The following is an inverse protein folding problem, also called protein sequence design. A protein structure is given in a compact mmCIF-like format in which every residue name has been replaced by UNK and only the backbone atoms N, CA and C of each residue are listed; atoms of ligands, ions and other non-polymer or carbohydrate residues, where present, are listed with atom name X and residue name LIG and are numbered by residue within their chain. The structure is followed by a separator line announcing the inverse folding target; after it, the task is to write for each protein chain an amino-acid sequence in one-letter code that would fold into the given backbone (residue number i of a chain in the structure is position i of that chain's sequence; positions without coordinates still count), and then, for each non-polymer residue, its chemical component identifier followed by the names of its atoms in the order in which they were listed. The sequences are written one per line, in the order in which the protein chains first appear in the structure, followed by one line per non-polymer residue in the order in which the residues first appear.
data_IF_734060554066
#
_entry.id   IF_734060554066
#
_cell.length_a   1.000
_cell.length_b   1.000
_cell.length_c   1.000
_cell.angle_alpha   90.00
_cell.angle_beta   90.00
_cell.angle_gamma   90.00
#
_symmetry.space_group_name_H-M   'P 1'
#
loop_
_entity.id
_entity.type
_entity.pdbx_description
1 polymer ?
#
# COMPACT_ATOMS: atom_id res chain seq x y z
N UNK A 1 -9.42 2.48 -0.54
CA UNK A 1 -8.59 2.16 0.35
C UNK A 1 -7.53 1.44 0.05
N UNK A 2 -6.12 1.46 0.63
CA UNK A 2 -5.48 0.74 0.95
C UNK A 2 -4.90 0.51 2.60
N UNK A 3 -4.25 -1.23 2.96
CA UNK A 3 -3.95 -1.50 3.86
C UNK A 3 -2.43 -2.18 3.25
N UNK A 4 -1.56 -1.63 3.67
CA UNK A 4 -0.22 -2.02 3.74
C UNK A 4 0.49 -2.36 5.06
N UNK A 5 0.60 -3.51 5.39
CA UNK A 5 1.37 -4.13 6.47
C UNK A 5 2.90 -4.27 6.77
N UNK A 6 3.70 -3.44 7.22
CA UNK A 6 5.27 -3.39 7.39
C UNK A 6 5.25 -3.10 8.67
N UNK A 7 6.09 -3.97 9.51
CA UNK A 7 6.37 -3.54 10.64
C UNK A 7 7.56 -2.60 10.62
N UNK A 8 8.40 -2.79 9.59
CA UNK A 8 10.07 -1.92 9.94
C UNK A 8 9.74 -1.08 8.50
N UNK A 9 10.64 0.25 8.84
CA UNK A 9 11.15 1.22 7.45
C UNK A 9 9.72 1.98 7.08
N UNK A 10 8.31 2.39 7.83
CA UNK A 10 7.03 2.66 7.25
C UNK A 10 7.29 4.11 6.99
N UNK A 11 8.33 4.59 7.15
CA UNK A 11 8.52 6.06 6.70
C UNK A 11 8.98 5.95 5.19
N UNK A 12 9.59 5.26 5.35
CA UNK A 12 10.13 4.81 3.20
C UNK A 12 9.26 4.41 2.43
N UNK A 13 8.00 3.39 3.31
CA UNK A 13 7.02 2.86 2.03
C UNK A 13 5.97 4.28 2.54
N UNK A 14 6.12 4.76 3.22
CA UNK A 14 5.17 6.19 2.97
C UNK A 14 5.66 7.42 2.34
N UNK A 15 6.67 7.35 2.56
CA UNK A 15 7.87 8.43 1.19
C UNK A 15 6.91 7.50 -0.31
N UNK A 16 7.71 6.17 -0.68
CA UNK A 16 7.40 5.77 -1.64
C UNK A 16 6.09 6.09 -2.02
N UNK A 17 5.12 5.94 -1.86
CA UNK A 17 3.39 5.70 -1.83
C UNK A 17 3.16 7.23 -2.46
N UNK A 18 3.51 7.91 -1.41
CA UNK A 18 3.21 9.59 -1.66
C UNK A 18 4.11 10.12 -2.67
N UNK A 19 5.14 9.71 -3.03
CA UNK A 19 5.44 10.28 -4.47
C UNK A 19 5.10 9.74 -5.43
N UNK A 20 3.78 8.67 -5.65
CA UNK A 20 3.50 8.05 -6.78
C UNK A 20 2.41 9.72 -6.97
N UNK A 21 2.49 10.27 -8.27
CA UNK A 21 1.81 11.36 -8.79
C UNK A 21 0.92 11.13 -10.04
N UNK A 22 0.00 11.18 -10.09
CA UNK A 22 -1.04 10.72 -11.61
C UNK A 22 -1.54 12.15 -11.77
N UNK A 23 -2.35 12.66 -12.95
CA UNK A 23 -2.83 13.45 -13.17
C UNK A 23 -2.79 15.06 -12.20
N UNK A 24 -1.08 15.13 -11.64
CA UNK A 24 -0.72 16.36 -10.92
C UNK A 24 -1.42 16.21 -9.34
N UNK A 25 -2.02 14.91 -9.13
CA UNK A 25 -2.37 14.36 -7.54
C UNK A 25 -1.48 13.38 -7.45
N UNK A 26 -1.49 13.60 -5.08
CA UNK A 26 -0.97 12.68 -5.34
C UNK A 26 -2.04 11.20 -5.38
N UNK A 27 -1.80 10.08 -5.87
CA UNK A 27 -1.81 8.63 -6.25
C UNK A 27 -2.76 8.07 -4.88
N UNK A 28 -1.38 8.26 -3.86
CA UNK A 28 -1.89 7.76 -2.38
C UNK A 28 -1.42 9.15 -1.58
N UNK A 29 -2.16 8.48 -0.52
CA UNK A 29 -2.36 9.54 0.88
C UNK A 29 -2.54 8.90 2.19
N UNK A 30 -1.04 9.31 3.02
CA UNK A 30 -1.18 8.53 4.30
C UNK A 30 -2.72 8.99 5.15
N UNK A 31 -3.34 7.78 5.99
CA UNK A 31 -4.27 8.32 6.62
C UNK A 31 -4.19 7.89 8.02
N UNK A 32 -3.30 7.12 8.35
CA UNK A 32 -3.13 6.84 9.56
C UNK A 32 -2.34 5.49 9.53
N UNK A 33 -1.21 5.49 10.94
CA UNK A 33 -0.53 4.64 11.02
C UNK A 33 -1.18 3.69 12.44
N UNK A 34 -1.15 2.40 12.68
CA UNK A 34 -1.63 1.60 13.68
C UNK A 34 -0.57 0.26 13.93
N UNK A 35 0.31 0.55 15.02
CA UNK A 35 1.46 -0.92 15.18
C UNK A 35 1.86 -0.80 13.66
N UNK A 36 2.22 -2.34 12.93
CA UNK A 36 2.78 -2.69 11.76
C UNK A 36 1.65 -1.71 10.75
N UNK A 37 0.56 -1.30 11.05
CA UNK A 37 -0.68 -1.03 9.81
C UNK A 37 -0.26 0.18 9.40
N UNK A 38 -0.12 0.40 7.68
CA UNK A 38 -0.31 1.73 7.42
C UNK A 38 -1.19 2.07 6.25
N UNK A 39 -2.41 2.86 6.63
CA UNK A 39 -3.42 3.22 5.93
C UNK A 39 -3.26 4.20 5.11
N UNK A 40 -4.14 3.55 3.74
CA UNK A 40 -3.59 4.63 2.41
C UNK A 40 -4.59 4.76 2.17
N UNK A 41 -5.43 6.18 1.51
CA UNK A 41 -6.15 6.47 1.23
C UNK A 41 -5.62 6.87 -0.54
N UNK A 42 -6.29 6.53 -1.65
CA UNK A 42 -6.23 5.74 -2.89
C UNK A 42 -7.77 6.22 -4.10
N UNK A 43 -7.03 6.90 -5.25
CA UNK A 43 -7.63 7.48 -6.16
C UNK A 43 -7.85 6.19 -7.01
N UNK A 44 -7.50 5.18 -6.78
CA UNK A 44 -7.82 3.69 -7.49
C UNK A 44 -8.76 2.79 -7.14
N UNK A 45 -9.45 2.22 -8.09
CA UNK A 45 -10.17 0.84 -8.03
C UNK A 45 -8.96 -0.29 -7.11
N UNK A 46 -9.29 -1.45 -6.11
CA UNK A 46 -8.86 -2.09 -5.39
C UNK A 46 -7.55 -2.82 -6.25
N UNK A 47 -7.79 -3.26 -7.02
CA UNK A 47 -6.39 -4.04 -7.67
C UNK A 47 -5.70 -3.39 -8.19
N UNK A 48 -5.99 -2.14 -8.96
CA UNK A 48 -5.21 -1.46 -9.48
C UNK A 48 -3.97 -0.51 -8.40
N UNK A 49 -4.95 -0.56 -7.39
CA UNK A 49 -4.26 0.39 -6.20
C UNK A 49 -2.98 -0.53 -5.67
N UNK A 50 -3.37 -1.74 -5.58
CA UNK A 50 -2.63 -2.56 -4.84
C UNK A 50 -1.40 -2.54 -5.75
N UNK A 51 -1.59 -3.22 -6.95
CA UNK A 51 -0.78 -3.11 -7.98
C UNK A 51 0.38 -2.10 -7.81
N UNK A 52 0.01 -0.92 -7.97
CA UNK A 52 0.77 0.37 -8.02
C UNK A 52 1.55 0.37 -6.54
N UNK A 53 0.54 0.13 -5.62
CA UNK A 53 1.62 0.19 -4.38
C UNK A 53 2.73 -1.00 -4.26
N UNK A 54 2.47 -1.88 -4.53
CA UNK A 54 3.52 -3.24 -4.07
C UNK A 54 4.80 -2.50 -5.25
N UNK A 55 4.70 -2.17 -6.61
CA UNK A 55 5.42 -1.80 -7.66
C UNK A 55 6.33 -0.67 -7.35
N UNK A 56 5.82 0.36 -6.30
CA UNK A 56 6.08 1.41 -5.77
C UNK A 56 6.95 0.82 -4.73
N UNK A 57 6.91 -0.01 -3.71
CA UNK A 57 7.42 -0.45 -2.43
C UNK A 57 8.49 -1.13 -3.27
N UNK A 58 8.41 -2.00 -4.09
CA UNK A 58 8.98 -2.35 -4.81
C UNK A 58 11.03 -1.91 -5.01
N UNK A 59 10.47 -0.37 -5.48
CA UNK A 59 11.45 0.30 -5.96
C UNK A 59 12.29 0.63 -4.48
N UNK A 60 12.19 0.35 -3.49
CA UNK A 60 12.85 0.57 -2.30
C UNK A 60 14.35 -0.14 -1.93
N UNK A 61 15.27 0.16 -1.95
CA UNK A 61 16.40 -0.56 -2.05
C UNK A 61 16.30 -1.37 -0.56
N UNK A 62 16.43 -2.71 -0.81
CA UNK A 62 16.29 -3.54 0.61
C UNK A 62 14.66 -4.21 0.81
N UNK A 63 13.77 -3.36 -0.06
CA UNK A 63 12.50 -4.04 0.15
C UNK A 63 11.94 -5.67 0.05
N UNK A 64 12.94 -6.39 -0.57
CA UNK A 64 12.84 -7.96 -0.19
C UNK A 64 13.45 -8.52 0.63
N UNK A 65 13.93 -7.72 1.81
CA UNK A 65 14.47 -8.43 3.33
C UNK A 65 13.15 -8.26 4.52
N UNK A 66 12.33 -7.25 3.58
CA UNK A 66 10.58 -6.71 3.99
C UNK A 66 9.76 -7.70 4.32
N UNK A 67 9.29 -7.92 5.30
CA UNK A 67 7.45 -8.76 5.12
C UNK A 67 6.37 -7.63 5.14
N UNK A 68 6.02 -7.77 3.41
CA UNK A 68 5.41 -6.30 3.30
C UNK A 68 3.77 -7.31 2.64
N UNK A 69 2.87 -6.75 3.14
CA UNK A 69 1.66 -7.40 2.48
C UNK A 69 0.69 -5.99 2.30
N UNK A 70 -0.06 -6.26 1.07
CA UNK A 70 -0.95 -4.94 0.61
C UNK A 70 -2.14 -5.55 0.61
N UNK A 71 -3.31 -5.10 1.32
CA UNK A 71 -4.57 -5.39 0.99
C UNK A 71 -5.49 -4.33 1.27
N UNK A 72 -6.38 -4.54 -0.17
CA UNK A 72 -7.69 -3.36 -0.45
C UNK A 72 -7.95 -3.25 0.87
N UNK A 73 -8.97 -2.18 0.80
CA UNK A 73 -9.57 -1.79 2.47
C UNK A 73 -11.03 -1.71 1.28
N UNK A 74 -12.10 -2.81 1.26
CA UNK A 74 -13.74 -2.18 0.91
C UNK A 74 -14.41 -2.35 2.66
N UNK A 75 -15.59 -1.44 2.19
CA UNK A 75 -16.72 -1.13 3.52
C UNK A 75 -16.33 -0.94 4.54
N UNK A 76 -14.86 -0.40 5.18
CA UNK A 76 -13.75 -0.63 6.32
C UNK A 76 -13.98 -1.86 6.61
N UNK A 77 -13.84 -3.24 6.30
CA UNK A 77 -13.34 -4.40 6.20
C UNK A 77 -11.77 -4.62 5.48
N UNK A 78 -11.35 -5.77 5.79
CA UNK A 78 -9.92 -5.89 5.42
C UNK A 78 -10.10 -7.06 4.42
N UNK A 79 -10.16 -7.39 3.54
CA UNK A 79 -10.67 -7.93 2.59
C UNK A 79 -9.21 -9.20 2.72
N UNK A 80 -9.41 -10.11 3.47
CA UNK A 80 -8.30 -11.18 4.03
C UNK A 80 -7.93 -12.23 2.59
N UNK A 81 -8.91 -12.01 1.50
CA UNK A 81 -9.27 -13.19 0.76
C UNK A 81 -8.17 -12.99 -0.66
N UNK A 82 -8.05 -11.70 -0.84
CA UNK A 82 -7.71 -11.46 -2.46
C UNK A 82 -6.58 -11.82 -2.60
N UNK A 83 -5.80 -12.97 -1.14
CA UNK A 83 -4.15 -14.11 -1.96
C UNK A 83 -4.48 -14.74 -2.71
N UNK A 84 -5.79 -15.26 -3.08
CA UNK A 84 -6.16 -16.28 -4.26
C UNK A 84 -6.19 -15.85 -5.60
N UNK A 85 -6.48 -14.78 -5.24
CA UNK A 85 -7.12 -14.51 -6.94
C UNK A 85 -5.52 -13.73 -7.78
N UNK A 86 -4.49 -14.06 -7.28
CA UNK A 86 -3.60 -13.19 -7.78
C UNK A 86 -2.12 -14.33 -7.99
N UNK A 87 -2.35 -15.83 -7.56
CA UNK A 87 -1.41 -16.87 -8.21
C UNK A 87 -2.11 -17.37 -9.82
#
# INVERSE_FOLDING_TARGET
MILVNCAWRQDDIIKALESVKIDNQNAFKVVKVEGIRIIFDTLFEDIKGVKMARESIKKIPGYQALVIDVVPVVNNNMFEGYNKLLY
#
